data_IF_148608469776
#
_entry.id   IF_148608469776
#
_cell.length_a   1.000
_cell.length_b   1.000
_cell.length_c   1.000
_cell.angle_alpha   90.00
_cell.angle_beta   90.00
_cell.angle_gamma   90.00
#
_symmetry.space_group_name_H-M   'P 1'
#
loop_
_entity.id
_entity.type
_entity.pdbx_description
1 polymer ?
#
# COMPACT_ATOMS: atom_id res chain seq x y z
N UNK A 1 -13.27 -83.59 62.58
CA UNK A 1 -13.58 -82.82 61.83
C UNK A 1 -12.32 -81.51 61.66
N UNK A 2 -12.51 -81.25 62.69
CA UNK A 2 -11.23 -79.76 62.73
C UNK A 2 -10.25 -79.87 62.09
N UNK A 3 -9.16 -81.45 62.40
CA UNK A 3 -7.91 -81.20 61.61
C UNK A 3 -7.80 -81.73 59.51
N UNK A 4 -9.07 -82.13 59.54
CA UNK A 4 -9.00 -82.19 57.65
C UNK A 4 -8.87 -81.11 57.22
N UNK A 5 -9.92 -79.91 57.80
CA UNK A 5 -10.21 -78.92 57.45
C UNK A 5 -9.14 -77.66 57.41
N UNK A 6 -8.08 -78.01 58.19
CA UNK A 6 -7.01 -77.21 58.04
C UNK A 6 -5.67 -77.79 57.39
N UNK A 7 -5.97 -78.87 57.03
CA UNK A 7 -5.26 -79.33 55.72
C UNK A 7 -5.77 -78.86 54.35
N UNK A 8 -7.01 -78.91 53.96
CA UNK A 8 -7.70 -78.25 53.01
C UNK A 8 -7.31 -77.07 52.67
N UNK A 9 -7.41 -76.09 53.72
CA UNK A 9 -6.90 -74.83 53.87
C UNK A 9 -5.70 -74.17 53.68
N UNK A 10 -4.08 -75.39 54.15
CA UNK A 10 -3.55 -75.53 53.66
C UNK A 10 -3.06 -76.04 52.52
N UNK A 11 -3.88 -76.71 51.67
CA UNK A 11 -3.39 -76.87 49.86
C UNK A 11 -4.16 -75.99 49.69
N UNK A 12 -5.28 -75.39 49.25
CA UNK A 12 -5.47 -73.70 48.70
C UNK A 12 -4.87 -72.93 48.81
N UNK A 13 -4.12 -72.64 49.93
CA UNK A 13 -3.01 -71.70 50.05
C UNK A 13 -1.85 -71.64 49.24
N UNK A 14 -1.58 -73.17 49.63
CA UNK A 14 -0.12 -73.80 48.60
C UNK A 14 -0.94 -73.24 46.78
N UNK A 15 -2.11 -73.65 46.43
CA UNK A 15 -2.58 -73.81 45.33
C UNK A 15 -2.36 -72.08 44.51
N UNK A 16 -2.43 -70.93 45.61
CA UNK A 16 -2.65 -69.69 45.26
C UNK A 16 -1.33 -69.13 45.29
N UNK A 17 -0.25 -69.71 45.63
CA UNK A 17 1.01 -69.34 45.23
C UNK A 17 1.50 -69.49 44.61
N UNK A 18 1.23 -70.73 43.49
CA UNK A 18 2.20 -71.22 42.12
C UNK A 18 1.51 -70.46 41.05
N UNK A 19 0.02 -69.21 41.48
CA UNK A 19 -0.51 -68.46 40.32
C UNK A 19 0.19 -67.24 40.15
N UNK A 20 1.15 -66.90 40.60
CA UNK A 20 2.26 -65.88 40.08
C UNK A 20 3.10 -66.12 38.94
N UNK A 21 2.82 -66.74 37.97
CA UNK A 21 2.65 -67.16 36.80
C UNK A 21 3.37 -66.06 36.43
N UNK A 22 4.86 -65.97 35.77
CA UNK A 22 5.63 -64.89 34.67
C UNK A 22 4.77 -64.14 33.89
N UNK A 23 4.87 -63.18 34.65
CA UNK A 23 4.42 -61.52 33.97
C UNK A 23 5.53 -61.47 32.51
N UNK A 24 5.24 -62.13 31.42
CA UNK A 24 5.90 -62.06 29.95
C UNK A 24 5.85 -59.98 29.96
N UNK A 25 7.27 -59.90 30.13
CA UNK A 25 7.16 -58.04 29.69
C UNK A 25 6.95 -58.33 28.10
N UNK A 26 6.05 -57.21 28.09
CA UNK A 26 5.91 -57.40 26.82
C UNK A 26 6.66 -56.85 25.69
N UNK A 27 6.73 -57.79 24.94
CA UNK A 27 7.58 -57.61 23.52
C UNK A 27 7.40 -56.47 22.93
N UNK A 28 8.22 -55.25 23.00
CA UNK A 28 8.48 -53.88 22.87
C UNK A 28 8.23 -54.28 21.16
N UNK A 29 7.40 -54.08 20.63
CA UNK A 29 6.95 -54.17 18.62
C UNK A 29 7.82 -53.00 18.33
N UNK A 30 9.13 -53.23 17.55
CA UNK A 30 10.10 -52.24 17.41
C UNK A 30 9.00 -51.49 16.09
N UNK A 31 8.49 -50.34 16.17
CA UNK A 31 8.19 -50.32 14.93
C UNK A 31 8.86 -49.36 14.13
N UNK A 32 9.22 -49.55 12.56
CA UNK A 32 9.73 -49.09 11.66
C UNK A 32 9.39 -48.34 10.75
N UNK A 33 10.01 -47.16 10.18
CA UNK A 33 10.05 -46.24 9.43
C UNK A 33 11.21 -46.13 8.44
N UNK A 34 10.29 -46.04 7.07
CA UNK A 34 11.00 -45.87 5.45
C UNK A 34 11.53 -44.59 5.75
N UNK A 35 12.76 -43.60 6.11
CA UNK A 35 13.45 -42.48 5.26
C UNK A 35 13.29 -42.50 3.98
N UNK A 36 12.43 -41.26 3.51
CA UNK A 36 12.02 -41.03 2.36
C UNK A 36 12.33 -39.24 2.59
N UNK A 37 12.80 -38.65 1.72
CA UNK A 37 12.74 -37.55 1.25
C UNK A 37 10.83 -36.89 0.87
N UNK A 38 10.46 -35.99 2.17
CA UNK A 38 9.41 -35.39 1.97
C UNK A 38 9.60 -33.73 1.72
N UNK A 39 8.58 -32.88 0.88
CA UNK A 39 8.59 -31.59 0.78
C UNK A 39 8.50 -31.27 2.36
N UNK A 40 9.51 -30.33 2.87
CA UNK A 40 9.18 -29.17 4.05
C UNK A 40 8.77 -28.04 3.91
N UNK A 41 7.75 -27.48 4.24
CA UNK A 41 7.32 -26.32 3.27
C UNK A 41 7.58 -25.56 4.76
N UNK A 42 8.26 -24.25 4.43
CA UNK A 42 8.24 -23.13 5.34
C UNK A 42 8.02 -21.97 5.03
N UNK A 43 7.02 -21.59 5.81
CA UNK A 43 6.54 -20.62 5.92
C UNK A 43 7.13 -19.11 6.83
N UNK A 44 7.52 -18.15 6.19
CA UNK A 44 8.42 -16.99 6.45
C UNK A 44 6.50 -15.80 6.89
N UNK A 45 7.07 -15.12 8.16
CA UNK A 45 6.18 -14.51 8.52
C UNK A 45 6.66 -13.16 8.75
N UNK A 46 5.90 -12.23 8.03
CA UNK A 46 6.05 -10.64 7.80
C UNK A 46 5.28 -9.81 8.99
N UNK A 47 5.27 -8.63 8.76
CA UNK A 47 4.05 -7.48 9.70
C UNK A 47 4.41 -6.45 8.48
N UNK A 48 2.92 -6.16 8.41
CA UNK A 48 2.93 -4.90 7.26
C UNK A 48 1.74 -3.64 8.17
N UNK A 49 1.30 -3.02 7.54
CA UNK A 49 0.02 -1.94 7.75
C UNK A 49 -0.45 -2.07 6.65
N UNK A 50 -1.99 -1.75 6.16
CA UNK A 50 -3.01 -2.04 4.77
C UNK A 50 -2.66 -0.76 4.96
N UNK A 51 -2.30 -0.70 3.34
CA UNK A 51 -2.44 0.92 2.65
C UNK A 51 -3.42 0.21 1.45
N UNK A 52 -4.50 1.79 0.90
CA UNK A 52 -5.18 1.59 -0.58
C UNK A 52 -4.60 1.38 -1.53
N UNK A 53 -4.73 0.23 -2.42
CA UNK A 53 -3.81 -0.08 -3.50
C UNK A 53 -3.23 1.29 -4.80
N UNK A 54 -3.98 2.20 -5.05
CA UNK A 54 -3.33 3.89 -5.25
C UNK A 54 -3.83 4.52 -4.26
N UNK A 55 -3.71 5.66 -4.31
CA UNK A 55 -3.45 6.90 -3.97
C UNK A 55 -3.21 8.05 -4.88
N UNK A 56 -4.21 9.15 -4.68
CA UNK A 56 -4.00 10.48 -5.19
C UNK A 56 -3.89 11.28 -4.59
N UNK A 57 -3.18 12.41 -4.41
CA UNK A 57 -2.99 13.38 -3.50
C UNK A 57 -4.33 14.69 -4.15
N UNK A 58 -4.60 14.76 -3.14
CA UNK A 58 -5.29 16.62 -3.38
C UNK A 58 -4.49 17.97 -2.68
N UNK A 59 -4.14 18.29 -3.10
CA UNK A 59 -3.42 19.62 -3.13
C UNK A 59 -3.47 21.03 -3.10
N UNK A 60 -3.31 22.06 -2.31
CA UNK A 60 -3.60 23.33 -2.16
C UNK A 60 -2.63 23.65 -3.65
N UNK A 61 -3.21 24.83 -4.38
CA UNK A 61 -2.73 25.48 -5.61
C UNK A 61 -2.08 26.89 -5.67
N UNK A 62 -2.57 27.11 -4.03
CA UNK A 62 -1.95 28.48 -3.64
C UNK A 62 -2.02 28.41 -2.02
N UNK A 63 -1.47 29.42 -1.25
CA UNK A 63 -1.80 29.91 0.12
C UNK A 63 -2.97 30.41 0.46
N UNK A 64 -3.86 29.78 1.56
CA UNK A 64 -4.99 29.76 1.35
C UNK A 64 -5.64 29.47 2.93
N UNK A 65 -6.81 29.53 3.32
CA UNK A 65 -7.10 29.18 4.79
C UNK A 65 -8.68 28.03 4.22
N UNK A 66 -8.62 27.13 5.09
CA UNK A 66 -9.85 26.14 4.86
C UNK A 66 -10.53 27.00 5.71
N UNK A 67 -12.05 27.07 4.62
CA UNK A 67 -13.25 27.98 4.55
C UNK A 67 -14.40 26.41 5.15
N UNK A 68 -14.95 25.80 4.13
CA UNK A 68 -15.74 24.40 4.36
C UNK A 68 -14.84 23.02 4.13
N UNK A 69 -15.48 21.99 5.10
CA UNK A 69 -14.82 20.97 4.60
C UNK A 69 -16.61 20.07 4.25
N UNK A 70 -16.62 19.47 2.99
CA UNK A 70 -17.72 19.05 2.07
C UNK A 70 -18.15 17.80 2.59
N UNK A 71 -16.96 17.04 2.64
CA UNK A 71 -16.03 15.60 3.13
C UNK A 71 -15.49 15.47 4.61
N UNK A 72 -15.41 14.41 5.56
CA UNK A 72 -14.87 13.96 6.52
C UNK A 72 -13.95 13.08 6.25
N UNK A 73 -12.52 12.97 6.63
CA UNK A 73 -11.72 12.27 6.33
C UNK A 73 -12.40 10.39 6.72
N UNK A 74 -12.01 9.62 6.11
CA UNK A 74 -12.84 7.90 5.92
C UNK A 74 -14.15 7.88 5.22
N UNK A 75 -14.94 9.30 4.91
CA UNK A 75 -15.66 9.16 3.72
C UNK A 75 -15.42 8.53 1.92
N UNK A 76 -16.34 8.37 1.77
CA UNK A 76 -16.28 7.83 0.10
C UNK A 76 -16.56 8.87 -0.47
N UNK A 77 -15.65 9.20 -1.56
CA UNK A 77 -15.85 10.44 -2.67
C UNK A 77 -15.81 9.96 -3.87
N UNK A 78 -16.73 10.30 -4.65
CA UNK A 78 -16.71 10.12 -6.12
C UNK A 78 -15.86 10.79 -6.56
N UNK A 79 -14.79 10.75 -7.90
CA UNK A 79 -14.29 11.70 -9.20
C UNK A 79 -15.20 13.10 -9.45
N UNK A 80 -14.38 14.17 -8.85
CA UNK A 80 -14.72 15.40 -9.38
C UNK A 80 -15.93 15.59 -8.17
N UNK A 81 -16.08 15.32 -6.99
CA UNK A 81 -17.23 15.92 -6.38
C UNK A 81 -15.89 16.66 -5.22
N UNK A 82 -16.50 17.90 -4.96
CA UNK A 82 -15.90 18.81 -3.77
C UNK A 82 -15.25 18.82 -2.51
N UNK A 83 -14.58 18.40 -2.61
CA UNK A 83 -14.07 17.56 -1.24
C UNK A 83 -13.90 18.69 0.04
N UNK A 84 -13.55 19.87 -0.69
CA UNK A 84 -12.93 21.07 0.66
C UNK A 84 -12.97 22.44 -0.41
N UNK A 85 -13.68 23.62 0.19
CA UNK A 85 -13.31 24.81 -0.40
C UNK A 85 -12.40 25.61 0.83
N UNK A 86 -11.58 26.53 0.44
CA UNK A 86 -10.75 27.23 0.37
C UNK A 86 -10.56 28.77 -0.03
N UNK A 87 -10.17 29.31 0.94
CA UNK A 87 -10.35 30.93 0.76
C UNK A 87 -9.06 31.36 0.64
N UNK A 88 -8.46 32.34 -0.49
CA UNK A 88 -7.80 32.56 -0.93
C UNK A 88 -7.44 34.81 -0.92
N UNK A 89 -7.50 35.56 -0.35
CA UNK A 89 -7.05 36.80 -0.71
C UNK A 89 -6.15 37.10 -1.79
N UNK A 90 -5.19 36.28 -1.66
CA UNK A 90 -4.23 36.49 -3.20
C UNK A 90 -4.86 35.97 -4.22
N UNK A 91 -6.28 34.87 -4.34
CA UNK A 91 -6.51 34.53 -5.70
C UNK A 91 -7.20 35.76 -6.15
N UNK A 92 -8.01 36.11 -4.89
CA UNK A 92 -8.95 37.83 -4.94
C UNK A 92 -7.80 38.79 -6.06
N UNK A 93 -6.61 39.19 -5.28
CA UNK A 93 -6.33 39.85 -5.82
C UNK A 93 -5.46 39.58 -7.35
N UNK A 94 -5.21 38.54 -7.51
CA UNK A 94 -4.15 37.91 -8.71
C UNK A 94 -5.56 37.86 -9.81
N UNK A 95 -6.87 37.80 -9.38
CA UNK A 95 -8.28 37.54 -10.46
C UNK A 95 -8.59 39.21 -10.73
N UNK A 96 -8.52 40.29 -9.69
CA UNK A 96 -8.73 41.68 -9.79
C UNK A 96 -7.39 42.40 -10.91
N UNK A 97 -6.03 41.96 -10.64
CA UNK A 97 -5.52 42.58 -11.56
C UNK A 97 -5.18 41.63 -12.94
N UNK A 98 -5.55 40.43 -12.76
CA UNK A 98 -5.32 40.02 -14.08
C UNK A 98 -6.62 40.30 -15.59
N UNK A 99 -7.47 40.56 -14.64
CA UNK A 99 -8.95 40.77 -15.12
C UNK A 99 -8.25 42.15 -16.23
N UNK A 100 -7.96 43.28 -15.41
CA UNK A 100 -7.45 44.65 -15.48
C UNK A 100 -7.02 44.57 -16.26
N UNK A 101 -5.54 43.94 -16.83
CA UNK A 101 -5.01 43.34 -17.58
C UNK A 101 -5.20 43.29 -19.01
N UNK A 102 -6.26 41.95 -18.72
CA UNK A 102 -7.03 41.38 -20.01
C UNK A 102 -7.70 42.59 -20.40
N UNK A 103 -8.72 43.55 -20.13
CA UNK A 103 -9.64 44.87 -20.31
C UNK A 103 -8.63 45.93 -21.03
N UNK A 104 -7.82 46.27 -20.54
CA UNK A 104 -6.40 47.08 -21.01
C UNK A 104 -5.85 46.78 -22.40
N UNK A 105 -5.48 45.43 -22.31
CA UNK A 105 -4.65 44.99 -23.96
C UNK A 105 -6.10 44.73 -24.32
N UNK A 106 -7.12 44.16 -24.71
CA UNK A 106 -8.70 44.70 -25.38
C UNK A 106 -8.87 45.53 -25.72
N UNK A 107 -9.03 46.80 -24.96
CA UNK A 107 -9.46 48.25 -25.37
C UNK A 107 -8.43 48.66 -26.43
N UNK A 108 -6.74 48.42 -26.27
CA UNK A 108 -5.75 48.52 -26.93
C UNK A 108 -5.45 48.13 -28.13
N UNK A 109 -6.62 46.89 -27.96
CA UNK A 109 -6.40 46.01 -29.16
C UNK A 109 -7.69 46.95 -30.11
N UNK A 110 -8.35 47.23 -29.41
CA UNK A 110 -9.59 47.57 -30.60
C UNK A 110 -10.10 49.18 -30.98
N UNK A 111 -8.77 49.95 -30.22
CA UNK A 111 -8.27 51.28 -30.80
C UNK A 111 -7.25 51.03 -31.75
N UNK A 112 -6.03 50.21 -32.14
CA UNK A 112 -5.51 49.16 -32.91
C UNK A 112 -6.05 49.48 -34.42
N UNK A 113 -6.48 48.52 -33.91
CA UNK A 113 -7.96 47.99 -34.89
C UNK A 113 -8.71 49.17 -35.74
N UNK A 114 -9.42 49.70 -35.14
CA UNK A 114 -9.93 51.18 -35.58
C UNK A 114 -9.14 51.78 -36.37
N UNK A 115 -7.72 52.12 -36.21
CA UNK A 115 -6.59 53.24 -36.30
C UNK A 115 -6.11 52.46 -37.46
N UNK A 116 -6.09 51.03 -37.52
CA UNK A 116 -5.48 50.38 -38.58
C UNK A 116 -6.78 50.50 -39.80
N UNK A 117 -7.94 50.15 -39.64
CA UNK A 117 -8.93 50.67 -40.94
C UNK A 117 -8.93 51.75 -41.55
N UNK A 118 -8.80 53.10 -41.11
CA UNK A 118 -8.49 54.33 -40.85
C UNK A 118 -6.90 54.37 -42.26
N UNK A 119 -6.07 53.76 -41.44
CA UNK A 119 -4.44 53.87 -42.33
C UNK A 119 -4.59 53.02 -43.64
N UNK A 120 -5.53 51.91 -43.55
CA UNK A 120 -5.41 51.30 -44.90
C UNK A 120 -6.57 51.83 -45.92
N UNK A 121 -7.50 52.16 -46.09
CA UNK A 121 -8.26 53.13 -46.41
C UNK A 121 -7.73 54.49 -46.97
N UNK A 122 -7.04 55.34 -46.17
CA UNK A 122 -6.35 56.13 -46.91
C UNK A 122 -4.70 55.78 -47.35
N UNK A 123 -4.36 54.12 -47.26
CA UNK A 123 -3.30 53.39 -48.33
C UNK A 123 -3.52 53.04 -49.21
N UNK A 124 -5.03 52.82 -49.53
CA UNK A 124 -5.92 52.34 -50.74
C UNK A 124 -6.22 53.07 -51.40
N UNK A 125 -6.32 54.89 -51.20
CA UNK A 125 -6.36 56.38 -51.65
C UNK A 125 -5.42 56.66 -52.32
N UNK A 126 -3.99 55.96 -51.85
CA UNK A 126 -2.72 56.55 -52.18
C UNK A 126 -2.55 57.74 -51.44
N UNK A 127 -2.80 57.85 -50.25
CA UNK A 127 -2.92 59.58 -49.51
C UNK A 127 -1.47 59.14 -48.68
N UNK A 128 -0.79 57.58 -48.01
CA UNK A 128 0.15 57.11 -47.35
C UNK A 128 1.24 56.89 -47.66
N UNK A 129 1.96 57.45 -46.90
CA UNK A 129 3.62 56.64 -47.03
C UNK A 129 3.58 55.45 -46.77
N UNK A 130 4.61 54.46 -47.21
CA UNK A 130 4.84 53.04 -47.08
C UNK A 130 5.19 53.21 -45.66
N UNK A 131 5.73 53.43 -44.86
CA UNK A 131 6.45 53.66 -43.74
C UNK A 131 5.33 53.58 -42.97
N UNK A 132 4.31 54.82 -42.93
CA UNK A 132 3.78 54.77 -42.18
C UNK A 132 2.38 53.57 -41.98
N UNK A 133 2.45 52.97 -43.62
CA UNK A 133 1.49 52.12 -42.98
C UNK A 133 1.93 50.85 -42.49
N UNK A 134 2.97 50.85 -42.97
CA UNK A 134 4.02 49.44 -41.93
C UNK A 134 4.05 49.71 -40.57
N UNK A 135 4.25 50.65 -39.96
CA UNK A 135 4.25 51.13 -39.09
C UNK A 135 3.10 50.87 -38.14
N UNK A 136 1.46 51.39 -38.49
CA UNK A 136 0.44 50.99 -37.86
C UNK A 136 0.43 49.52 -37.94
N UNK A 137 0.48 48.69 -39.24
CA UNK A 137 0.30 47.26 -39.38
C UNK A 137 1.37 46.57 -37.68
N UNK A 138 2.24 47.05 -37.75
CA UNK A 138 2.93 46.49 -36.74
C UNK A 138 2.19 47.21 -34.97
N UNK A 139 1.90 48.08 -34.76
CA UNK A 139 1.15 48.37 -34.23
C UNK A 139 -0.07 47.24 -33.63
N UNK A 140 -0.82 47.13 -34.49
CA UNK A 140 -1.96 46.30 -34.95
C UNK A 140 -1.22 44.69 -34.42
N UNK A 141 -0.51 44.93 -34.86
CA UNK A 141 -0.31 43.25 -34.50
C UNK A 141 0.56 43.04 -33.14
N UNK A 142 1.42 44.41 -32.59
CA UNK A 142 1.93 44.30 -31.26
C UNK A 142 0.59 43.76 -30.36
N UNK A 143 -0.82 44.88 -30.61
CA UNK A 143 -1.93 44.98 -29.81
C UNK A 143 -2.26 43.79 -30.00
N UNK A 144 -2.80 43.08 -31.01
CA UNK A 144 -2.98 41.42 -30.78
C UNK A 144 -2.20 40.40 -30.22
N UNK A 145 -0.95 40.80 -30.31
CA UNK A 145 -0.16 39.79 -29.68
C UNK A 145 -0.41 39.91 -27.72
N UNK A 146 -0.03 40.93 -27.77
CA UNK A 146 -0.63 41.34 -25.86
C UNK A 146 -1.74 41.19 -25.33
N UNK A 147 -2.94 41.23 -26.62
CA UNK A 147 -4.48 40.57 -26.20
C UNK A 147 -4.37 38.78 -26.26
N UNK A 148 -3.58 38.44 -27.06
CA UNK A 148 -3.75 37.15 -26.88
C UNK A 148 -3.27 36.61 -25.85
N UNK A 149 -2.03 36.78 -24.86
CA UNK A 149 -1.44 36.68 -23.82
C UNK A 149 -2.21 36.89 -22.40
N UNK A 150 -2.52 38.35 -22.80
CA UNK A 150 -3.79 38.57 -21.28
C UNK A 150 -4.51 37.80 -21.72
N UNK A 151 -5.11 37.10 -22.49
CA UNK A 151 -6.69 36.12 -22.93
C UNK A 151 -5.79 34.73 -22.16
N UNK A 152 -4.76 34.28 -22.53
CA UNK A 152 -4.06 32.99 -21.90
C UNK A 152 -3.71 33.24 -20.39
N UNK A 153 -3.55 34.05 -20.12
CA UNK A 153 -3.21 34.48 -18.19
C UNK A 153 -4.49 34.46 -17.77
N UNK A 154 -5.64 34.86 -18.27
CA UNK A 154 -6.89 34.65 -17.82
C UNK A 154 -7.30 34.04 -17.58
N UNK A 155 -7.27 33.46 -18.66
CA UNK A 155 -8.15 31.93 -18.90
C UNK A 155 -7.52 30.67 -18.14
N UNK A 156 -6.05 30.91 -18.16
CA UNK A 156 -5.13 30.20 -16.85
C UNK A 156 -6.06 29.89 -15.36
N UNK A 157 -6.24 31.49 -14.82
CA UNK A 157 -6.37 31.89 -13.73
C UNK A 157 -7.91 31.44 -13.53
N UNK A 158 -9.16 31.53 -14.74
CA UNK A 158 -10.25 30.94 -14.44
C UNK A 158 -10.25 29.24 -14.41
N UNK A 159 -9.20 28.68 -14.75
CA UNK A 159 -8.91 27.36 -14.34
C UNK A 159 -8.99 27.12 -12.96
N UNK A 160 -7.41 27.55 -12.84
CA UNK A 160 -7.74 27.62 -11.26
C UNK A 160 -8.85 27.79 -10.19
N UNK A 161 -9.32 28.93 -10.50
CA UNK A 161 -11.14 28.61 -9.58
C UNK A 161 -12.04 27.82 -9.99
N UNK A 162 -11.84 27.34 -10.78
CA UNK A 162 -12.81 26.16 -11.55
C UNK A 162 -14.29 26.85 -11.33
N UNK A 163 -14.24 28.14 -11.82
CA UNK A 163 -15.84 29.24 -11.84
C UNK A 163 -15.78 28.44 -13.16
N UNK A 164 -17.26 28.45 -13.61
CA UNK A 164 -17.97 28.39 -14.76
C UNK A 164 -18.25 29.51 -15.96
N UNK A 165 -17.76 30.85 -14.61
CA UNK A 165 -17.81 32.45 -15.43
C UNK A 165 -16.64 32.50 -16.52
N UNK A 166 -15.62 31.51 -17.20
CA UNK A 166 -14.88 31.98 -18.18
C UNK A 166 -15.84 32.40 -19.15
N UNK A 167 -16.91 31.76 -19.75
CA UNK A 167 -17.86 31.92 -20.70
C UNK A 167 -18.81 33.48 -21.03
N UNK A 168 -18.92 34.41 -19.17
CA UNK A 168 -18.91 35.36 -19.72
C UNK A 168 -18.27 36.73 -20.13
N UNK A 169 -17.04 36.18 -19.17
CA UNK A 169 -15.64 37.19 -19.09
C UNK A 169 -15.50 37.65 -20.64
N UNK A 170 -15.22 36.66 -21.61
CA UNK A 170 -14.83 37.42 -22.86
C UNK A 170 -15.47 37.96 -23.72
N UNK A 171 -17.05 38.37 -23.17
CA UNK A 171 -17.90 39.58 -24.00
C UNK A 171 -17.51 40.64 -23.06
N UNK A 172 -17.10 41.00 -22.04
CA UNK A 172 -16.75 42.03 -21.53
C UNK A 172 -16.04 43.10 -22.41
N UNK A 173 -16.33 44.32 -21.95
CA UNK A 173 -15.69 45.73 -22.58
C UNK A 173 -15.40 46.67 -21.62
N UNK A 174 -14.54 47.78 -21.25
CA UNK A 174 -14.01 48.67 -20.41
C UNK A 174 -15.03 49.56 -20.80
N UNK A 175 -16.31 49.66 -22.19
CA UNK A 175 -17.50 50.40 -22.15
C UNK A 175 -18.71 50.37 -21.33
N UNK A 176 -18.98 48.78 -21.12
CA UNK A 176 -19.48 48.08 -19.86
C UNK A 176 -18.87 48.27 -18.52
N UNK A 177 -18.72 49.31 -17.68
CA UNK A 177 -18.30 49.89 -17.05
C UNK A 177 -19.15 49.28 -15.61
N UNK A 178 -20.65 48.85 -15.53
CA UNK A 178 -20.97 48.50 -14.39
C UNK A 178 -20.87 47.10 -14.16
N UNK A 179 -20.42 46.65 -15.92
CA UNK A 179 -20.34 45.32 -15.44
C UNK A 179 -19.54 44.70 -14.80
N UNK A 180 -18.29 45.67 -15.52
CA UNK A 180 -16.70 45.36 -14.96
C UNK A 180 -16.50 45.36 -13.74
N UNK A 181 -17.15 46.66 -13.02
CA UNK A 181 -17.48 46.78 -11.77
C UNK A 181 -18.04 45.51 -11.19
N UNK A 182 -19.06 45.11 -11.32
CA UNK A 182 -19.75 44.10 -10.68
C UNK A 182 -18.40 42.75 -10.90
N UNK A 183 -17.75 42.56 -11.88
CA UNK A 183 -17.31 41.79 -11.80
C UNK A 183 -15.81 41.48 -11.33
N UNK A 184 -15.18 42.71 -10.60
CA UNK A 184 -14.06 42.83 -10.24
C UNK A 184 -14.70 43.27 -8.18
N UNK A 185 -16.03 43.13 -8.21
CA UNK A 185 -16.71 43.46 -7.01
C UNK A 185 -16.97 41.67 -6.27
N UNK A 186 -17.49 40.88 -7.67
CA UNK A 186 -17.79 39.65 -6.89
C UNK A 186 -16.51 39.32 -6.75
N UNK A 187 -16.78 38.26 -5.20
CA UNK A 187 -15.76 37.37 -4.77
C UNK A 187 -15.32 36.29 -5.28
N UNK A 188 -14.24 35.94 -5.98
CA UNK A 188 -13.71 35.04 -6.42
C UNK A 188 -12.37 34.60 -5.60
N UNK A 189 -12.38 34.68 -4.44
CA UNK A 189 -11.28 33.98 -3.43
C UNK A 189 -11.90 32.49 -2.86
N UNK A 190 -12.63 31.77 -3.32
CA UNK A 190 -13.09 30.30 -3.14
C UNK A 190 -11.94 29.55 -3.98
N UNK A 191 -11.24 28.16 -3.78
CA UNK A 191 -10.62 27.55 -4.47
C UNK A 191 -11.38 26.41 -4.49
N UNK A 192 -12.43 25.53 -5.02
CA UNK A 192 -13.09 24.06 -4.80
C UNK A 192 -12.06 23.27 -4.85
N UNK A 193 -11.24 22.67 -4.37
CA UNK A 193 -10.75 21.22 -4.20
C UNK A 193 -11.69 20.17 -4.58
N UNK A 194 -11.34 19.47 -5.77
CA UNK A 194 -12.21 17.95 -6.27
C UNK A 194 -11.36 16.54 -6.21
N UNK A 195 -12.23 16.09 -5.79
CA UNK A 195 -11.77 14.59 -5.71
C UNK A 195 -10.97 13.90 -7.25
N UNK A 196 -9.56 13.62 -6.91
CA UNK A 196 -8.92 13.17 -8.50
C UNK A 196 -9.32 12.06 -8.94
N UNK A 197 -9.73 11.35 -8.13
CA UNK A 197 -10.55 9.60 -8.44
C UNK A 197 -11.60 9.44 -7.00
N UNK A 198 -12.37 8.36 -7.74
CA UNK A 198 -13.22 7.52 -6.86
C UNK A 198 -11.87 7.29 -5.48
N UNK A 199 -12.61 7.14 -4.27
CA UNK A 199 -12.06 6.32 -3.15
C UNK A 199 -12.35 6.89 -2.00
N UNK A 200 -11.92 6.58 -0.80
CA UNK A 200 -12.29 7.41 0.17
C UNK A 200 -10.72 8.17 0.88
N UNK A 201 -11.34 9.34 1.40
CA UNK A 201 -10.50 10.53 1.84
C UNK A 201 -9.79 10.32 3.28
N UNK A 202 -8.49 10.44 3.10
CA UNK A 202 -7.54 9.87 4.01
C UNK A 202 -6.66 11.23 4.45
N UNK A 203 -6.24 11.12 5.59
CA UNK A 203 -5.62 11.82 6.23
C UNK A 203 -3.99 12.65 5.29
N UNK A 204 -3.94 13.85 5.18
CA UNK A 204 -2.49 13.79 4.40
C UNK A 204 -1.64 12.89 5.20
N UNK A 205 -0.21 12.74 4.57
CA UNK A 205 1.36 12.30 5.52
C UNK A 205 1.46 13.12 6.56
N UNK A 206 2.00 13.01 7.41
CA UNK A 206 2.37 13.60 8.89
C UNK A 206 3.93 14.56 8.30
N UNK A 207 3.62 15.89 7.89
CA UNK A 207 4.81 16.34 8.11
C UNK A 207 5.61 16.88 9.64
N UNK A 208 6.98 17.11 8.94
CA UNK A 208 7.82 17.39 10.51
C UNK A 208 7.03 18.26 11.58
N UNK A 209 6.40 19.38 10.75
CA UNK A 209 5.73 20.70 11.68
C UNK A 209 4.01 20.25 12.10
N UNK A 210 3.82 19.14 12.06
CA UNK A 210 2.30 18.80 11.95
C UNK A 210 2.10 17.86 12.90
N UNK A 211 2.08 17.93 13.72
CA UNK A 211 1.72 16.41 14.91
C UNK A 211 0.49 15.78 14.39
N UNK A 212 -0.81 16.15 14.27
CA UNK A 212 -1.57 15.59 13.73
C UNK A 212 -2.08 15.02 12.37
N UNK A 213 -1.84 15.76 11.66
CA UNK A 213 -1.81 15.60 10.32
C UNK A 213 -3.33 16.08 9.51
N UNK A 214 -4.47 16.67 10.57
CA UNK A 214 -5.86 16.84 10.40
C UNK A 214 -5.72 18.51 9.89
N UNK A 215 -6.51 18.79 9.07
CA UNK A 215 -7.07 20.19 9.02
C UNK A 215 -8.27 20.74 8.97
N UNK A 216 -8.52 21.15 9.86
CA UNK A 216 -9.73 22.03 10.27
C UNK A 216 -10.08 23.49 9.28
N UNK A 217 -11.54 23.85 9.78
CA UNK A 217 -11.76 24.98 8.98
C UNK A 217 -11.06 25.73 9.75
N UNK A 218 -10.73 27.21 9.13
CA UNK A 218 -10.07 28.17 9.71
C UNK A 218 -8.77 27.96 8.94
N UNK A 219 -7.85 26.26 8.84
CA UNK A 219 -6.63 26.24 9.18
C UNK A 219 -5.85 26.78 7.76
N UNK A 220 -4.60 27.18 8.12
CA UNK A 220 -4.02 27.99 6.43
C UNK A 220 -2.93 26.96 6.02
N UNK A 221 -3.10 26.90 4.94
CA UNK A 221 -2.44 26.11 4.06
C UNK A 221 -1.82 26.54 2.73
N UNK A 222 -0.27 25.88 2.71
CA UNK A 222 0.51 26.27 1.75
C UNK A 222 0.34 26.30 0.53
N UNK A 223 1.02 26.80 -0.45
CA UNK A 223 0.65 26.20 -2.10
C UNK A 223 1.30 24.74 -2.30
N UNK A 224 1.16 23.65 -2.91
CA UNK A 224 1.63 22.78 -3.37
C UNK A 224 1.25 21.55 -1.99
N UNK A 225 1.11 22.36 -0.95
CA UNK A 225 0.70 21.34 0.90
C UNK A 225 -0.39 20.05 0.23
N UNK A 226 0.13 19.33 0.75
CA UNK A 226 -0.90 17.75 0.11
C UNK A 226 -2.21 17.94 1.70
N UNK A 227 -3.47 18.31 1.19
CA UNK A 227 -4.25 18.17 1.82
C UNK A 227 -4.98 17.32 2.44
N UNK A 228 -5.34 16.17 1.39
CA UNK A 228 -5.75 15.07 1.74
C UNK A 228 -4.90 13.83 0.84
N UNK A 229 -5.76 12.65 0.68
CA UNK A 229 -5.27 11.86 0.19
C UNK A 229 -6.83 11.41 -0.04
N UNK A 230 -6.83 11.03 -1.56
CA UNK A 230 -7.94 9.75 -1.36
C UNK A 230 -7.56 8.63 -2.59
N UNK A 231 -7.73 7.73 -1.57
CA UNK A 231 -7.54 6.09 -1.52
C UNK A 231 -8.64 5.19 -1.90
N UNK A 232 -8.17 4.63 -3.24
CA UNK A 232 -8.49 3.12 -3.71
C UNK A 232 -8.84 2.18 -3.07
N UNK A 233 -9.53 1.50 -2.45
CA UNK A 233 -10.20 0.48 -1.95
C UNK A 233 -10.55 -0.57 -2.53
N UNK A 234 -10.88 -0.61 -4.03
CA UNK A 234 -10.83 -1.47 -4.55
C UNK A 234 -9.94 -3.15 -4.62
N UNK A 235 -8.67 -2.63 -4.30
CA UNK A 235 -7.82 -3.91 -3.26
C UNK A 235 -6.94 -3.04 -2.34
N UNK A 236 -6.08 -3.34 -1.69
CA UNK A 236 -5.25 -3.20 -0.68
C UNK A 236 -3.85 -3.44 -0.82
N UNK A 237 -2.86 -3.02 -0.53
CA UNK A 237 -1.36 -3.47 -0.47
C UNK A 237 -0.95 -3.06 1.09
N UNK A 238 0.10 -4.30 0.74
CA UNK A 238 0.94 -4.00 2.16
C UNK A 238 2.34 -4.22 1.84
N UNK A 239 3.18 -3.03 2.61
CA UNK A 239 4.23 -3.18 2.22
C UNK A 239 5.09 -3.77 3.66
N UNK A 240 6.07 -4.69 3.64
CA UNK A 240 6.93 -5.60 4.46
C UNK A 240 8.33 -5.22 4.03
N UNK A 241 9.07 -5.45 5.29
CA UNK A 241 10.55 -5.12 5.33
C UNK A 241 10.89 -7.04 5.06
N UNK A 242 11.68 -7.19 4.72
CA UNK A 242 12.63 -8.64 4.05
C UNK A 242 13.84 -8.17 4.48
N UNK A 243 14.16 -9.08 5.55
CA UNK A 243 15.99 -9.09 6.18
C UNK A 243 16.44 -9.59 5.23
N UNK A 244 18.10 -8.93 4.73
CA UNK A 244 19.00 -9.51 3.84
C UNK A 244 18.63 -11.19 3.68
N UNK A 245 19.01 -12.15 4.79
CA UNK A 245 18.99 -13.81 5.24
C UNK A 245 17.80 -14.40 4.63
N UNK A 246 16.38 -13.56 4.13
CA UNK A 246 15.45 -14.04 3.55
C UNK A 246 15.25 -13.64 1.99
N UNK A 247 15.80 -12.67 1.57
CA UNK A 247 15.71 -11.56 -0.28
C UNK A 247 15.94 -12.57 -1.14
N UNK A 248 16.84 -13.88 -1.02
CA UNK A 248 16.89 -14.65 -1.91
C UNK A 248 15.97 -16.14 -2.04
N UNK A 249 14.67 -15.71 -1.20
CA UNK A 249 13.78 -16.66 -1.17
C UNK A 249 12.62 -15.82 -1.37
N UNK A 250 12.79 -15.05 -2.01
CA UNK A 250 11.35 -14.05 -1.65
C UNK A 250 11.35 -13.57 -3.34
N UNK A 251 10.29 -13.91 -4.49
CA UNK A 251 10.21 -13.11 -5.56
C UNK A 251 9.23 -12.60 -5.76
N UNK A 252 9.11 -12.09 -6.63
CA UNK A 252 7.82 -11.77 -7.58
C UNK A 252 6.56 -12.34 -8.04
N UNK A 253 5.19 -12.67 -7.67
CA UNK A 253 4.58 -13.27 -8.18
C UNK A 253 4.18 -14.55 -7.32
N UNK A 254 5.23 -14.33 -6.14
CA UNK A 254 4.46 -15.56 -4.85
C UNK A 254 3.67 -15.19 -3.90
N UNK A 255 2.32 -16.21 -3.74
CA UNK A 255 1.55 -16.07 -2.89
C UNK A 255 1.56 -15.69 -1.67
N UNK A 256 0.87 -14.94 -0.81
CA UNK A 256 0.68 -14.42 0.38
C UNK A 256 -0.49 -14.50 0.98
N UNK A 257 -0.65 -15.45 2.11
CA UNK A 257 -1.71 -15.21 3.20
C UNK A 257 -1.57 -14.05 4.11
N UNK A 258 -2.53 -13.20 3.89
CA UNK A 258 -2.63 -11.52 5.11
C UNK A 258 -3.63 -12.03 5.65
N UNK A 259 -3.58 -11.84 7.66
CA UNK A 259 -4.03 -11.83 8.29
C UNK A 259 -4.02 -10.78 9.04
N UNK A 260 -4.42 -10.45 10.03
CA UNK A 260 -4.28 -9.39 11.32
C UNK A 260 -5.57 -9.79 11.94
N UNK A 261 -5.13 -8.93 13.64
CA UNK A 261 -5.81 -9.10 14.70
C UNK A 261 -7.24 -8.43 13.85
N UNK A 262 -7.94 -7.40 13.08
CA UNK A 262 -8.67 -6.97 12.93
C UNK A 262 -9.13 -7.68 12.00
N UNK A 263 -8.73 -8.53 11.29
CA UNK A 263 -9.05 -9.22 10.21
C UNK A 263 -10.20 -10.14 10.73
N UNK A 264 -9.74 -11.08 11.59
CA UNK A 264 -10.82 -11.86 12.46
C UNK A 264 -9.87 -12.90 12.56
N UNK A 265 -11.07 -13.81 11.72
CA UNK A 265 -10.94 -15.69 10.90
C UNK A 265 -10.47 -15.21 9.31
N UNK A 266 -10.77 -14.11 8.80
CA UNK A 266 -10.00 -14.32 7.90
C UNK A 266 -9.22 -13.95 7.28
N UNK A 267 -8.74 -14.66 6.12
CA UNK A 267 -7.34 -14.87 5.47
C UNK A 267 -8.17 -13.93 3.84
N UNK A 268 -6.97 -12.90 3.51
CA UNK A 268 -6.93 -12.05 2.30
C UNK A 268 -5.43 -12.84 1.63
N UNK A 269 -6.04 -13.21 0.33
CA UNK A 269 -5.33 -13.77 -0.37
C UNK A 269 -4.69 -12.85 -1.37
N UNK A 270 -3.42 -12.40 -1.23
CA UNK A 270 -2.25 -11.83 -1.82
C UNK A 270 -1.19 -11.96 -3.10
N UNK A 271 -0.48 -11.46 -3.51
CA UNK A 271 0.35 -11.83 -4.54
C UNK A 271 1.31 -10.78 -4.02
N UNK A 272 2.90 -11.14 -4.45
CA UNK A 272 4.35 -10.08 -4.02
C UNK A 272 4.27 -9.48 -5.64
N UNK A 273 3.72 -8.01 -5.46
CA UNK A 273 4.01 -7.47 -6.78
C UNK A 273 5.22 -6.64 -6.98
N UNK A 274 6.01 -6.41 -6.24
CA UNK A 274 6.96 -5.77 -6.07
C UNK A 274 7.98 -5.76 -4.70
N UNK A 275 9.65 -6.56 -4.85
CA UNK A 275 10.80 -6.45 -4.09
C UNK A 275 11.74 -5.72 -4.59
N UNK A 276 11.82 -4.40 -3.55
CA UNK A 276 12.80 -3.45 -3.93
C UNK A 276 14.48 -3.96 -4.41
N UNK A 277 15.02 -3.44 -4.84
CA UNK A 277 16.36 -4.03 -5.25
C UNK A 277 17.63 -3.12 -4.36
N UNK A 278 16.70 -1.98 -3.62
CA UNK A 278 17.64 -1.30 -2.93
C UNK A 278 17.29 -1.46 -1.24
N UNK A 279 18.41 -1.90 -0.21
CA UNK A 279 18.13 -2.32 0.98
C UNK A 279 18.32 -0.60 1.79
N UNK A 280 17.07 -0.64 3.12
CA UNK A 280 16.88 0.23 3.88
C UNK A 280 17.76 -0.05 5.00
N UNK A 281 18.48 0.87 4.91
CA UNK A 281 19.63 0.71 6.45
C UNK A 281 18.86 1.22 7.62
N UNK A 282 18.49 0.03 8.49
CA UNK A 282 18.30 -0.01 9.77
C UNK A 282 18.79 0.83 10.57
N UNK A 283 18.76 2.30 11.08
CA UNK A 283 19.80 2.61 12.43
C UNK A 283 20.35 2.05 13.23
N UNK A 284 21.18 2.44 14.05
CA UNK A 284 21.49 1.85 15.27
C UNK A 284 22.17 0.53 14.71
N UNK A 285 22.77 -0.27 13.99
CA UNK A 285 23.00 -1.45 13.82
C UNK A 285 22.15 -2.51 13.51
N UNK A 286 20.99 -2.13 13.52
CA UNK A 286 20.19 -3.03 12.36
C UNK A 286 20.64 -3.66 11.12
N UNK A 287 20.50 -4.70 11.06
CA UNK A 287 20.52 -5.84 9.51
C UNK A 287 19.58 -4.77 8.47
N UNK A 288 20.31 -4.85 7.13
CA UNK A 288 19.46 -4.34 6.30
C UNK A 288 17.76 -4.72 5.90
N UNK A 289 17.26 -4.93 5.59
CA UNK A 289 16.18 -4.47 4.80
C UNK A 289 15.37 -4.43 3.78
N UNK A 290 15.07 -4.72 2.93
CA UNK A 290 14.29 -4.51 1.41
C UNK A 290 13.17 -5.00 1.91
N UNK A 291 12.20 -3.98 1.09
CA UNK A 291 10.73 -3.28 1.01
C UNK A 291 10.73 -4.53 0.37
N UNK A 292 8.84 -4.90 0.18
CA UNK A 292 8.42 -5.74 -0.87
C UNK A 292 6.61 -4.90 -0.35
N UNK A 293 6.29 -5.11 -1.51
CA UNK A 293 4.62 -4.93 -1.67
C UNK A 293 3.54 -5.87 -1.71
N UNK A 294 3.30 -5.95 -1.18
CA UNK A 294 1.95 -7.78 -1.13
C UNK A 294 0.94 -6.77 -1.52
N UNK A 295 0.20 -7.06 -2.72
CA UNK A 295 -1.16 -6.75 -3.24
C UNK A 295 -2.57 -7.40 -2.77
N UNK A 296 -3.46 -7.26 -2.51
CA UNK A 296 -4.78 -8.52 -2.83
C UNK A 296 -5.69 -7.62 -3.60
N UNK A 297 -6.00 -7.42 -4.82
CA UNK A 297 -6.94 -7.08 -6.02
C UNK A 297 -8.40 -7.23 -5.80
N UNK A 298 -9.36 -6.94 -6.35
CA UNK A 298 -10.53 -6.96 -6.50
C UNK A 298 -11.51 -7.58 -4.88
N UNK A 299 -11.11 -6.69 -4.04
CA UNK A 299 -12.04 -6.93 -2.94
C UNK A 299 -13.06 -6.99 -2.92
N UNK A 300 -13.64 -8.06 -2.17
CA UNK A 300 -15.29 -7.83 -2.03
C UNK A 300 -16.39 -6.75 -1.29
N UNK A 301 -17.20 -6.56 -1.66
CA UNK A 301 -18.16 -5.53 -0.92
C UNK A 301 -17.78 -5.16 0.49
N UNK A 302 -18.04 -6.60 0.55
CA UNK A 302 -17.98 -7.15 2.58
C UNK A 302 -16.56 -6.98 3.02
N UNK A 303 -15.53 -7.20 2.06
CA UNK A 303 -14.32 -6.95 2.71
C UNK A 303 -13.88 -5.80 2.61
N UNK A 304 -14.51 -4.94 1.89
CA UNK A 304 -13.93 -3.26 2.17
C UNK A 304 -14.94 -3.03 2.68
N UNK A 305 -16.04 -3.36 3.31
CA UNK A 305 -16.81 -2.88 4.72
C UNK A 305 -15.89 -2.73 5.59
N UNK A 306 -15.33 -3.72 6.14
CA UNK A 306 -14.73 -3.53 6.99
C UNK A 306 -13.14 -3.83 7.20
N UNK A 307 -12.24 -3.58 6.32
CA UNK A 307 -11.30 -3.09 6.08
C UNK A 307 -10.73 -1.95 6.05
N UNK A 308 -9.92 -1.39 7.07
CA UNK A 308 -9.62 0.00 7.16
C UNK A 308 -8.09 0.48 6.96
N UNK A 309 -8.01 1.39 6.16
CA UNK A 309 -6.00 1.98 6.08
C UNK A 309 -5.59 2.27 7.20
N UNK A 310 -4.23 1.71 7.72
CA UNK A 310 -3.42 1.85 8.70
C UNK A 310 -3.87 0.44 9.82
N UNK A 311 -4.35 -0.59 9.37
CA UNK A 311 -4.62 -1.97 9.56
C UNK A 311 -3.63 -2.16 9.94
N UNK A 312 -3.34 -2.98 11.09
CA UNK A 312 -1.70 -3.97 11.05
C UNK A 312 -2.29 -5.37 10.38
N UNK A 313 -1.23 -6.05 9.53
CA UNK A 313 -1.54 -7.01 9.08
C UNK A 313 -0.05 -7.98 9.02
N UNK A 314 -0.23 -9.74 9.22
CA UNK A 314 0.54 -10.53 9.14
C UNK A 314 0.63 -11.25 7.95
N UNK A 315 1.64 -11.45 7.33
CA UNK A 315 1.80 -11.72 5.45
C UNK A 315 2.94 -12.73 5.97
N UNK A 316 2.15 -14.22 5.98
CA UNK A 316 2.46 -15.68 5.46
C UNK A 316 3.12 -15.83 3.90
N UNK A 317 4.17 -16.24 3.69
CA UNK A 317 4.86 -16.50 2.65
C UNK A 317 5.41 -17.71 2.87
N UNK A 318 4.66 -19.01 1.75
CA UNK A 318 5.50 -19.74 1.97
C UNK A 318 7.31 -20.03 0.57
N UNK A 319 7.54 -20.38 1.43
CA UNK A 319 8.73 -20.96 0.24
C UNK A 319 8.75 -22.14 0.42
N UNK A 320 9.53 -22.39 -1.04
CA UNK A 320 9.70 -23.89 -1.40
C UNK A 320 11.23 -24.44 -0.65
N UNK A 321 10.52 -25.35 0.01
CA UNK A 321 12.16 -26.02 1.09
C UNK A 321 11.96 -27.63 -0.22
N UNK A 322 13.66 -27.42 -0.05
CA UNK A 322 14.10 -28.74 -0.65
C UNK A 322 13.78 -30.12 -0.01
N UNK A 323 13.49 -31.19 -0.65
CA UNK A 323 13.11 -32.11 0.04
C UNK A 323 13.90 -33.00 0.75
N UNK A 324 13.70 -32.51 2.28
CA UNK A 324 14.32 -33.04 3.54
C UNK A 324 13.95 -34.73 4.41
N UNK A 325 15.36 -35.35 4.56
CA UNK A 325 15.16 -36.44 5.16
C UNK A 325 14.02 -36.33 6.63
N UNK A 326 13.14 -36.87 6.72
CA UNK A 326 12.51 -36.77 8.29
C UNK A 326 12.06 -38.22 8.58
N UNK A 327 12.65 -38.03 9.97
CA UNK A 327 12.37 -39.24 10.66
C UNK A 327 11.49 -38.74 12.12
N UNK A 328 10.89 -39.84 12.73
CA UNK A 328 9.64 -39.74 13.81
C UNK A 328 10.76 -39.14 15.01
N UNK A 329 10.57 -38.33 15.95
CA UNK A 329 10.89 -37.69 17.23
C UNK A 329 11.25 -38.85 17.92
N UNK A 330 10.80 -39.93 18.00
CA UNK A 330 10.97 -40.78 19.23
C UNK A 330 12.20 -41.99 18.34
N UNK A 331 11.95 -42.01 17.25
CA UNK A 331 13.51 -42.37 16.62
C UNK A 331 14.92 -42.14 16.59
N UNK A 332 14.71 -41.25 17.52
CA UNK A 332 16.16 -40.02 17.90
C UNK A 332 16.36 -40.80 19.37
N UNK A 333 17.61 -41.11 19.65
CA UNK A 333 18.02 -41.13 21.32
C UNK A 333 19.37 -40.32 21.41
N UNK A 334 19.91 -39.92 22.75
CA UNK A 334 20.38 -39.27 22.44
C UNK A 334 21.39 -39.90 23.55
N UNK A 335 22.79 -40.33 23.12
CA UNK A 335 23.75 -41.24 23.36
C UNK A 335 24.67 -40.27 23.37
N UNK A 336 25.44 -40.36 24.46
CA UNK A 336 27.11 -40.33 24.55
C UNK A 336 27.42 -38.35 23.96
N UNK A 337 26.23 -37.66 24.61
CA UNK A 337 25.96 -36.39 23.67
C UNK A 337 26.02 -36.24 22.31
N UNK A 338 25.73 -37.46 21.38
CA UNK A 338 25.13 -36.93 20.29
C UNK A 338 23.88 -38.08 19.71
N UNK A 339 23.36 -37.24 18.70
CA UNK A 339 22.18 -37.76 18.51
C UNK A 339 21.94 -38.98 17.43
N UNK A 340 21.69 -40.34 17.76
CA UNK A 340 21.52 -41.06 17.26
C UNK A 340 20.46 -42.07 16.59
N UNK A 341 20.40 -42.98 15.82
CA UNK A 341 19.03 -43.54 15.23
C UNK A 341 19.47 -44.96 15.03
N UNK A 342 18.70 -46.24 15.20
CA UNK A 342 18.65 -47.13 15.00
C UNK A 342 18.61 -47.79 13.88
N UNK A 343 19.40 -48.29 12.73
CA UNK A 343 18.84 -48.36 11.87
C UNK A 343 19.00 -49.72 11.69
N UNK A 344 17.88 -50.62 10.80
CA UNK A 344 17.81 -51.62 10.42
C UNK A 344 18.62 -52.09 8.77
N UNK A 345 19.12 -52.91 9.16
CA UNK A 345 20.05 -53.66 7.90
C UNK A 345 19.02 -55.07 7.21
N UNK A 346 19.66 -54.82 6.08
CA UNK A 346 19.09 -55.93 4.96
C UNK A 346 18.98 -57.50 5.93
N UNK A 347 20.51 -57.63 6.79
CA UNK A 347 19.92 -59.10 7.45
C UNK A 347 19.20 -59.41 8.39
N UNK A 348 18.48 -58.30 8.52
CA UNK A 348 17.62 -58.08 9.97
C UNK A 348 18.26 -57.44 11.35
N UNK A 349 19.66 -57.20 11.32
CA UNK A 349 19.95 -56.73 12.78
C UNK A 349 20.02 -55.47 12.63
N UNK A 350 20.52 -54.17 13.55
CA UNK A 350 20.17 -53.09 14.02
C UNK A 350 21.43 -52.88 14.23
N UNK A 351 21.77 -51.52 13.40
CA UNK A 351 22.93 -50.63 13.69
C UNK A 351 22.73 -49.04 14.17
N UNK A 352 23.11 -48.97 15.43
CA UNK A 352 23.29 -47.36 15.84
C UNK A 352 23.96 -46.79 14.60
N UNK A 353 23.54 -45.80 14.40
CA UNK A 353 24.34 -44.55 13.69
C UNK A 353 24.12 -43.03 14.11
N UNK A 354 24.98 -42.45 14.13
CA UNK A 354 25.08 -40.95 14.88
C UNK A 354 24.61 -40.46 13.46
N UNK A 355 23.60 -39.71 13.95
CA UNK A 355 23.23 -38.15 12.60
C UNK A 355 22.97 -36.89 13.52
N UNK A 356 22.99 -35.91 13.13
CA UNK A 356 22.76 -34.68 12.65
C UNK A 356 21.83 -34.19 12.69
N UNK A 357 20.88 -33.92 13.71
CA UNK A 357 19.39 -33.31 13.39
C UNK A 357 18.96 -31.67 12.74
N UNK A 358 18.54 -31.44 12.18
CA UNK A 358 18.22 -29.75 11.85
C UNK A 358 16.82 -29.49 12.77
N UNK A 359 15.91 -28.40 12.71
CA UNK A 359 14.43 -28.36 13.16
C UNK A 359 13.90 -29.51 13.29
N UNK A 360 12.95 -29.34 14.65
CA UNK A 360 12.04 -30.39 14.65
C UNK A 360 10.73 -30.09 14.06
N UNK A 361 9.83 -30.59 13.55
CA UNK A 361 8.41 -30.41 13.43
C UNK A 361 7.33 -31.50 14.29
N UNK A 362 6.32 -30.95 14.07
CA UNK A 362 5.30 -31.77 14.93
C UNK A 362 5.57 -33.02 15.86
N UNK A 363 5.92 -34.26 14.60
CA UNK A 363 6.06 -35.40 14.82
C UNK A 363 7.36 -35.73 14.38
N UNK A 364 8.15 -35.11 14.04
CA UNK A 364 9.40 -35.93 13.14
C UNK A 364 10.56 -34.34 13.10
N UNK A 365 11.40 -35.10 12.72
CA UNK A 365 12.71 -34.04 12.93
C UNK A 365 13.52 -34.42 11.46
N UNK A 366 13.94 -33.33 10.92
CA UNK A 366 14.74 -32.83 10.16
C UNK A 366 16.52 -34.09 10.13
N UNK A 367 16.41 -34.73 9.16
CA UNK A 367 18.22 -35.33 9.46
C UNK A 367 19.01 -34.45 8.33
N UNK A 368 20.07 -33.92 9.20
CA UNK A 368 20.71 -33.13 8.18
C UNK A 368 22.14 -33.89 7.34
N UNK A 369 22.33 -34.63 8.59
CA UNK A 369 23.30 -35.68 7.85
C UNK A 369 23.46 -37.24 8.50
N UNK A 370 23.55 -38.25 8.12
CA UNK A 370 23.81 -39.77 8.45
C UNK A 370 22.84 -40.81 8.32
N UNK A 371 21.73 -39.99 7.71
CA UNK A 371 20.39 -41.37 6.78
C UNK A 371 20.83 -41.00 5.47
N UNK A 372 20.16 -42.22 4.76
CA UNK A 372 20.10 -41.96 3.09
C UNK A 372 18.98 -42.29 2.58
N UNK A 373 18.23 -41.98 1.81
CA UNK A 373 16.91 -41.87 1.38
C UNK A 373 16.59 -43.94 0.98
N UNK A 374 15.91 -44.50 1.75
CA UNK A 374 15.56 -46.08 1.61
C UNK A 374 15.70 -46.40 2.86
N UNK A 375 16.68 -46.04 4.31
CA UNK A 375 16.96 -46.28 5.07
C UNK A 375 15.96 -46.73 5.89
N UNK A 376 16.08 -47.50 6.57
CA UNK A 376 14.44 -48.43 7.43
C UNK A 376 15.12 -47.78 9.02
N UNK A 377 14.57 -47.28 9.85
CA UNK A 377 14.87 -46.92 11.27
C UNK A 377 13.80 -47.68 12.23
N UNK A 378 14.34 -47.57 13.49
CA UNK A 378 13.68 -48.68 14.35
C UNK A 378 13.33 -48.26 15.48
N UNK A 379 12.09 -47.69 16.07
CA UNK A 379 12.37 -47.01 17.31
C UNK A 379 11.11 -48.03 18.30
N UNK A 380 10.67 -47.60 19.08
CA UNK A 380 10.30 -48.41 20.01
C UNK A 380 8.95 -47.30 21.08
#
# INVERSE_FOLDING_TARGET
MKKKLLIIINLAVAMLLVACGHQESPKKTLQTYVVKPEPVHKTLFFTGTISPLHESAITSPMDAVVETMHYHYGQFVKKGDVVMTLNSSELQRQYNETLTDYLKAKDNYTIAKAKFTGTQELWDAGLLSKNNYISEKSSLATAQMTLMQATRKLTEMLEKMDDGSAKNLSSLTIAEFDKVRQALTTNHDLIRLKAPTAGVLLYPPKSSDDKSGKLNVGAAVKASQVIALVGDLSGVSVEIDIPEVDIDKIHTGMPAAITGVALGKQVLQGEIVAVNAQATNGGNGALPSFSAVVEVKNLTETQRAWIKVGMSANIAIDIDSQNQLLVPITAIKQEKGNSTVKVKMSNGSTSTRIVSTGPAMADKVIIASGLKPGDVVAYD
#
